data_IF_608241801428
#
_entry.id   IF_608241801428
#
_cell.length_a   1.000
_cell.length_b   1.000
_cell.length_c   1.000
_cell.angle_alpha   90.00
_cell.angle_beta   90.00
_cell.angle_gamma   90.00
#
_symmetry.space_group_name_H-M   'P 1'
#
loop_
_entity.id
_entity.type
_entity.pdbx_description
1 polymer ?
#
# COMPACT_ATOMS: atom_id res chain seq x y z
N UNK A 1 -29.39 9.11 35.10
CA UNK A 1 -28.24 8.64 35.43
C UNK A 1 -26.86 9.91 35.06
N UNK A 2 -26.28 9.98 35.96
CA UNK A 2 -25.25 11.13 35.57
C UNK A 2 -24.28 10.28 34.98
N UNK A 3 -23.37 10.97 34.23
CA UNK A 3 -21.87 10.76 33.73
C UNK A 3 -21.40 9.74 34.42
N UNK A 4 -21.32 10.31 35.53
CA UNK A 4 -20.16 9.80 36.95
C UNK A 4 -20.72 8.41 36.83
N UNK A 5 -22.11 7.80 36.94
CA UNK A 5 -22.59 6.48 37.40
C UNK A 5 -22.25 5.57 36.17
N UNK A 6 -22.35 5.95 35.23
CA UNK A 6 -21.97 5.10 34.06
C UNK A 6 -20.42 4.53 33.99
N UNK A 7 -19.44 5.61 34.13
CA UNK A 7 -18.12 5.28 34.40
C UNK A 7 -17.70 4.12 35.46
N UNK A 8 -18.51 4.29 36.92
CA UNK A 8 -18.27 3.09 37.99
C UNK A 8 -19.05 1.70 37.78
N UNK A 9 -19.71 1.93 36.60
CA UNK A 9 -20.16 0.05 36.30
C UNK A 9 -19.86 -0.60 35.14
N UNK A 10 -18.75 0.56 34.45
CA UNK A 10 -17.42 0.11 33.43
C UNK A 10 -16.21 -0.97 33.96
N UNK A 11 -16.40 -2.13 33.33
CA UNK A 11 -15.11 -3.27 33.63
C UNK A 11 -13.55 -1.99 33.94
N UNK A 12 -12.53 -2.48 34.74
CA UNK A 12 -11.42 -1.55 34.77
C UNK A 12 -10.89 -1.56 33.87
N UNK A 13 -10.91 -2.36 32.34
CA UNK A 13 -10.06 -2.26 31.15
C UNK A 13 -10.58 -1.61 30.42
N UNK A 14 -11.83 -0.58 30.75
CA UNK A 14 -12.29 -0.01 29.79
C UNK A 14 -12.33 1.23 30.41
N UNK A 15 -12.12 1.74 31.66
CA UNK A 15 -11.93 3.35 32.12
C UNK A 15 -10.97 4.08 31.44
N UNK A 16 -9.88 3.67 30.92
CA UNK A 16 -9.29 4.22 30.54
C UNK A 16 -8.81 4.15 28.92
N UNK A 17 -10.17 3.46 28.48
CA UNK A 17 -9.60 3.41 27.00
C UNK A 17 -10.62 4.90 26.06
N UNK A 18 -10.62 5.36 24.92
CA UNK A 18 -10.94 6.20 24.35
C UNK A 18 -12.12 5.63 23.36
N UNK A 19 -13.20 5.71 24.78
CA UNK A 19 -14.47 5.32 23.78
C UNK A 19 -15.64 6.49 23.72
N UNK A 20 -15.94 7.00 22.44
CA UNK A 20 -16.99 7.68 22.21
C UNK A 20 -17.71 7.16 21.54
N UNK A 21 -19.54 8.01 22.34
CA UNK A 21 -20.84 6.86 21.48
C UNK A 21 -21.31 8.38 20.76
N UNK A 22 -21.87 7.59 19.24
CA UNK A 22 -22.23 8.88 18.70
C UNK A 22 -24.06 8.23 18.00
N UNK A 23 -24.95 8.91 18.57
CA UNK A 23 -25.97 8.41 17.58
C UNK A 23 -26.43 9.46 16.19
N UNK A 24 -26.06 8.66 15.21
CA UNK A 24 -26.31 9.09 13.74
C UNK A 24 -27.67 8.43 13.19
N UNK A 25 -28.51 8.80 12.20
CA UNK A 25 -29.35 8.00 11.42
C UNK A 25 -30.40 7.18 12.47
N UNK A 26 -30.73 6.85 13.82
CA UNK A 26 -31.21 6.32 14.39
C UNK A 26 -30.56 5.30 14.99
N UNK A 27 -28.74 4.81 14.55
CA UNK A 27 -28.13 4.53 15.27
C UNK A 27 -27.36 4.74 16.12
N UNK A 28 -26.99 3.93 17.44
CA UNK A 28 -26.02 4.39 18.23
C UNK A 28 -24.67 4.08 17.97
N UNK A 29 -23.68 4.72 17.39
CA UNK A 29 -22.26 4.00 17.40
C UNK A 29 -21.14 4.47 18.49
N UNK A 30 -21.00 3.15 18.90
CA UNK A 30 -19.90 2.93 20.25
C UNK A 30 -18.38 2.79 19.45
N UNK A 31 -17.83 3.83 19.48
CA UNK A 31 -16.54 4.08 18.86
C UNK A 31 -15.26 4.09 19.97
N UNK A 32 -14.71 3.21 19.50
CA UNK A 32 -13.66 2.33 20.59
C UNK A 32 -12.25 2.91 19.32
N UNK A 33 -11.60 3.70 19.94
CA UNK A 33 -9.90 4.24 19.66
C UNK A 33 -8.69 2.98 19.77
N UNK A 34 -8.04 2.52 19.40
CA UNK A 34 -7.19 1.67 19.88
C UNK A 34 -5.49 1.66 19.41
N UNK A 35 -4.74 2.04 20.02
CA UNK A 35 -3.47 1.41 20.29
C UNK A 35 -3.16 0.31 19.05
N UNK A 36 -2.50 0.33 18.09
CA UNK A 36 -2.42 -0.68 17.24
C UNK A 36 -1.73 -1.98 17.43
N UNK A 37 -1.19 -1.45 18.57
CA UNK A 37 0.20 -2.56 19.14
C UNK A 37 0.08 -2.79 20.47
N UNK A 38 -1.14 -3.10 21.25
CA UNK A 38 -1.62 -2.81 22.70
C UNK A 38 -2.52 -4.08 23.13
N UNK A 39 -2.01 -4.88 23.94
CA UNK A 39 -2.81 -5.50 24.01
C UNK A 39 -4.35 -5.73 25.11
N UNK A 40 -4.50 -4.37 25.91
CA UNK A 40 -4.69 -3.80 26.61
C UNK A 40 -6.60 -3.24 25.39
N UNK A 41 -5.50 -3.09 24.14
CA UNK A 41 -6.98 -2.89 23.24
C UNK A 41 -7.77 -3.72 23.11
N UNK A 42 -7.11 -5.03 22.86
CA UNK A 42 -7.93 -6.48 22.25
C UNK A 42 -8.48 -6.79 23.85
N UNK A 43 -8.01 -6.78 24.61
CA UNK A 43 -9.01 -6.57 25.84
C UNK A 43 -9.94 -5.94 26.26
N UNK A 44 -10.51 -4.71 25.48
CA UNK A 44 -11.30 -3.70 25.78
C UNK A 44 -12.51 -4.19 24.55
N UNK A 45 -11.85 -4.81 23.35
CA UNK A 45 -12.42 -4.85 22.32
C UNK A 45 -13.53 -6.27 23.07
N UNK A 46 -12.87 -6.94 23.73
CA UNK A 46 -13.27 -8.62 23.96
C UNK A 46 -14.47 -7.80 25.23
N UNK A 47 -14.12 -7.12 26.28
CA UNK A 47 -14.75 -6.61 27.44
C UNK A 47 -16.25 -6.24 26.81
N UNK A 48 -15.61 -5.06 25.72
CA UNK A 48 -17.10 -4.62 25.38
C UNK A 48 -18.55 -5.54 24.62
N UNK A 49 -17.38 -6.37 23.86
CA UNK A 49 -18.66 -7.13 23.42
C UNK A 49 -19.07 -8.14 24.28
N UNK A 50 -18.58 -8.53 25.71
CA UNK A 50 -18.90 -9.01 26.34
C UNK A 50 -20.55 -8.47 27.52
N UNK A 51 -20.02 -7.04 27.60
CA UNK A 51 -20.74 -6.39 28.77
C UNK A 51 -21.94 -5.72 27.93
N UNK A 52 -21.82 -5.46 26.56
CA UNK A 52 -22.52 -4.60 25.97
C UNK A 52 -23.11 -5.30 24.74
N UNK A 53 -24.64 -5.26 24.95
CA UNK A 53 -25.28 -5.45 23.07
C UNK A 53 -25.21 -5.07 22.12
N UNK A 54 -25.00 -5.56 21.21
CA UNK A 54 -24.50 -4.76 20.09
C UNK A 54 -25.05 -5.55 18.47
N UNK A 55 -25.53 -4.94 17.52
CA UNK A 55 -26.13 -5.34 16.38
C UNK A 55 -25.10 -6.23 15.15
N UNK A 56 -24.08 -4.87 15.02
CA UNK A 56 -22.61 -5.36 14.51
C UNK A 56 -21.76 -4.86 14.81
N UNK A 57 -20.74 -5.52 14.13
CA UNK A 57 -18.77 -5.04 14.79
C UNK A 57 -18.41 -4.43 13.25
N UNK A 58 -18.10 -2.78 13.16
CA UNK A 58 -17.33 -2.02 12.34
C UNK A 58 -15.59 -2.45 12.63
N UNK A 59 -14.87 -2.61 11.99
CA UNK A 59 -13.76 -2.60 11.69
C UNK A 59 -12.73 -1.73 10.42
N UNK A 60 -11.80 -0.89 11.35
CA UNK A 60 -10.85 -0.39 10.54
C UNK A 60 -9.89 -0.71 9.61
N UNK A 61 -10.82 -1.70 8.43
CA UNK A 61 -9.93 -2.19 7.61
C UNK A 61 -10.94 -2.74 6.41
N UNK A 62 -9.83 -2.37 5.18
CA UNK A 62 -10.52 -3.19 3.84
C UNK A 62 -10.77 -4.33 3.84
N UNK A 63 -11.28 -4.80 2.20
CA UNK A 63 -11.77 -6.25 2.40
C UNK A 63 -10.23 -7.17 1.67
N UNK A 64 -9.20 -6.50 1.57
CA UNK A 64 -7.97 -7.17 1.48
C UNK A 64 -7.00 -6.96 2.27
N UNK A 65 -7.23 -6.06 3.55
CA UNK A 65 -6.49 -6.79 4.86
C UNK A 65 -7.17 -7.37 5.57
N UNK A 66 -8.50 -7.52 5.91
CA UNK A 66 -9.81 -8.55 6.04
C UNK A 66 -9.40 -9.71 5.99
N UNK A 67 -9.34 -9.73 4.36
CA UNK A 67 -8.61 -11.39 3.94
C UNK A 67 -7.41 -11.74 3.98
N UNK A 68 -6.63 -10.98 4.29
CA UNK A 68 -4.84 -11.62 4.45
C UNK A 68 -4.83 -11.48 6.06
N UNK A 69 -5.85 -10.97 7.12
CA UNK A 69 -6.04 -11.74 8.38
C UNK A 69 -6.66 -12.80 8.58
N UNK A 70 -7.98 -13.02 8.13
CA UNK A 70 -8.71 -14.62 7.92
C UNK A 70 -7.84 -15.62 7.23
N UNK A 71 -7.22 -15.11 6.22
CA UNK A 71 -6.48 -15.90 5.51
C UNK A 71 -4.50 -15.86 5.35
N UNK A 72 -4.08 -15.82 6.08
CA UNK A 72 -2.71 -15.28 6.17
C UNK A 72 -1.48 -16.15 5.03
N UNK A 73 -2.01 -17.54 5.07
CA UNK A 73 -1.61 -18.25 3.81
C UNK A 73 -2.20 -17.97 2.27
N UNK A 74 -3.24 -16.80 2.18
CA UNK A 74 -3.24 -16.44 0.66
C UNK A 74 -2.68 -15.66 -0.16
N UNK A 75 -0.99 -15.84 0.42
CA UNK A 75 0.28 -15.21 -0.54
C UNK A 75 0.92 -16.69 -1.17
N UNK A 76 0.52 -17.75 -0.76
CA UNK A 76 0.97 -18.97 -1.10
C UNK A 76 -0.52 -19.76 -2.23
N UNK A 77 -0.77 -19.04 -2.88
CA UNK A 77 -1.98 -19.02 -3.43
C UNK A 77 -1.85 -18.12 -4.75
N UNK A 78 -0.79 -16.93 -4.40
CA UNK A 78 -0.58 -16.01 -5.35
C UNK A 78 -0.02 -16.22 -7.26
N UNK A 79 -0.94 -15.99 -7.94
CA UNK A 79 -0.23 -16.48 -9.39
C UNK A 79 0.65 -15.51 -9.83
N UNK A 80 2.16 -15.43 -9.34
CA UNK A 80 3.12 -14.69 -9.93
C UNK A 80 2.96 -14.10 -11.02
N UNK A 81 2.80 -14.72 -12.39
CA UNK A 81 2.55 -14.56 -13.42
C UNK A 81 1.42 -13.53 -13.97
N UNK A 82 0.04 -13.98 -13.09
CA UNK A 82 -1.16 -12.80 -13.16
C UNK A 82 -0.50 -11.44 -12.53
N UNK A 83 0.66 -11.44 -11.68
CA UNK A 83 0.41 -10.19 -10.82
C UNK A 83 1.91 -9.28 -11.97
N UNK A 84 2.34 -9.96 -12.51
CA UNK A 84 2.94 -9.27 -13.42
C UNK A 84 2.33 -8.93 -14.44
N UNK A 85 1.85 -9.82 -14.99
CA UNK A 85 0.88 -9.53 -16.40
C UNK A 85 0.03 -8.25 -16.29
N UNK A 86 -0.68 -8.53 -15.11
CA UNK A 86 -1.40 -7.27 -14.61
C UNK A 86 -0.76 -5.98 -14.26
N UNK A 87 0.48 -6.14 -14.25
CA UNK A 87 1.69 -4.73 -13.52
C UNK A 87 1.85 -4.35 -11.96
N UNK A 88 0.92 -5.34 -11.48
CA UNK A 88 0.55 -5.13 -10.21
C UNK A 88 1.97 -5.34 -9.19
N UNK A 89 3.21 -5.88 -9.73
CA UNK A 89 4.35 -6.43 -9.20
C UNK A 89 5.12 -5.10 -8.17
N UNK A 90 4.89 -4.02 -8.29
CA UNK A 90 5.42 -2.57 -7.35
C UNK A 90 4.19 -2.87 -6.36
N UNK A 91 2.94 -3.31 -6.29
CA UNK A 91 2.00 -2.93 -5.48
C UNK A 91 1.92 -3.66 -4.16
N UNK A 92 2.40 -5.32 -4.68
CA UNK A 92 2.53 -6.54 -4.28
C UNK A 92 4.34 -6.30 -3.57
N UNK A 93 5.41 -5.97 -4.02
CA UNK A 93 6.37 -5.46 -3.71
C UNK A 93 6.10 -4.52 -2.27
N UNK A 94 5.48 -3.22 -2.82
CA UNK A 94 5.46 -2.31 -1.42
C UNK A 94 4.40 -3.29 -0.41
N UNK A 95 3.74 -3.67 -0.60
CA UNK A 95 2.67 -4.68 0.26
C UNK A 95 3.55 -5.60 1.60
N UNK A 96 4.38 -6.43 0.57
CA UNK A 96 5.33 -7.37 0.90
C UNK A 96 6.07 -6.38 1.93
N UNK A 97 7.01 -5.11 1.45
CA UNK A 97 8.25 -4.85 2.58
C UNK A 97 7.04 -3.78 3.90
N UNK A 98 5.87 -3.67 3.55
CA UNK A 98 5.34 -2.99 4.71
C UNK A 98 5.08 -4.03 5.47
N UNK A 99 4.32 -5.28 5.41
CA UNK A 99 4.33 -6.59 5.87
C UNK A 99 5.73 -7.20 6.94
N UNK A 100 6.41 -6.94 6.12
CA UNK A 100 7.38 -7.33 6.87
C UNK A 100 8.34 -6.65 7.87
N UNK A 101 7.88 -5.33 8.05
CA UNK A 101 8.36 -3.85 8.48
C UNK A 101 7.35 -4.06 10.03
N UNK A 102 5.90 -4.20 9.58
CA UNK A 102 5.19 -4.91 10.86
C UNK A 102 5.05 -6.16 11.40
N UNK A 103 5.44 -6.82 10.85
CA UNK A 103 6.12 -8.14 11.64
C UNK A 103 7.60 -7.92 12.71
N UNK A 104 8.28 -7.54 11.79
CA UNK A 104 9.44 -6.84 13.12
C UNK A 104 9.30 -5.94 14.07
N UNK A 105 8.42 -4.76 14.10
CA UNK A 105 7.42 -4.39 15.21
C UNK A 105 6.40 -5.26 15.98
N UNK A 106 6.02 -5.74 15.52
CA UNK A 106 5.07 -7.14 16.03
C UNK A 106 5.82 -8.25 16.94
N UNK A 107 7.39 -8.47 16.51
CA UNK A 107 8.08 -9.24 17.14
C UNK A 107 9.41 -8.59 18.25
N UNK A 108 9.36 -7.37 18.07
CA UNK A 108 10.36 -6.58 18.96
C UNK A 108 8.97 -6.07 20.71
N UNK A 109 7.47 -6.11 20.39
CA UNK A 109 6.94 -6.01 20.84
C UNK A 109 6.15 -6.47 21.50
N UNK A 110 5.89 -8.12 21.45
CA UNK A 110 5.21 -9.44 21.68
C UNK A 110 4.14 -9.06 21.14
N UNK A 111 3.65 -8.21 20.05
CA UNK A 111 2.17 -7.93 19.47
C UNK A 111 1.89 -7.94 18.27
N UNK A 112 0.69 -8.90 18.07
CA UNK A 112 1.03 -8.50 16.21
C UNK A 112 -0.21 -7.39 15.89
N UNK A 113 0.36 -6.56 14.99
CA UNK A 113 -0.61 -5.23 14.69
C UNK A 113 -1.67 -5.79 14.17
N UNK A 114 -2.56 -5.16 14.95
CA UNK A 114 -4.69 -5.67 14.17
C UNK A 114 -5.27 -6.80 14.79
N UNK A 115 -4.15 -6.94 15.99
CA UNK A 115 -4.99 -7.75 16.90
C UNK A 115 -5.81 -7.20 17.66
N UNK A 116 -6.42 -6.38 17.47
CA UNK A 116 -7.97 -5.37 18.31
C UNK A 116 -8.79 -5.85 17.04
N UNK A 117 -8.50 -5.48 15.67
CA UNK A 117 -9.05 -5.55 14.87
C UNK A 117 -9.73 -7.13 14.31
N UNK A 118 -8.60 -7.67 14.62
CA UNK A 118 -9.17 -9.47 14.48
C UNK A 118 -10.04 -9.94 15.71
N UNK A 119 -9.69 -9.26 16.78
CA UNK A 119 -10.63 -9.72 17.83
C UNK A 119 -11.92 -8.80 18.01
N UNK A 120 -11.92 -7.97 17.18
CA UNK A 120 -13.88 -7.72 17.08
C UNK A 120 -14.03 -8.22 15.73
N UNK A 121 -13.70 -8.95 14.98
CA UNK A 121 -13.83 -9.43 13.62
C UNK A 121 -14.25 -11.26 14.36
N UNK A 122 -13.33 -12.19 14.84
CA UNK A 122 -13.98 -12.94 15.49
C UNK A 122 -14.72 -13.32 16.58
N UNK A 123 -14.79 -11.79 17.56
CA UNK A 123 -15.83 -11.91 18.49
C UNK A 123 -17.18 -11.74 18.13
N UNK A 124 -17.14 -10.97 16.99
CA UNK A 124 -18.46 -10.94 15.65
C UNK A 124 -18.74 -11.99 15.17
N UNK A 125 -18.06 -13.13 14.96
CA UNK A 125 -18.28 -14.39 14.55
C UNK A 125 -19.04 -15.16 15.41
N UNK A 126 -18.27 -15.24 16.31
CA UNK A 126 -18.57 -16.09 17.56
C UNK A 126 -20.49 -15.70 18.18
N UNK A 127 -20.55 -14.80 17.84
CA UNK A 127 -22.26 -14.15 18.49
C UNK A 127 -22.48 -14.03 17.26
N UNK A 128 -22.37 -14.13 15.90
CA UNK A 128 -23.63 -14.49 14.74
C UNK A 128 -23.76 -12.92 14.20
N UNK A 129 -22.88 -12.45 14.74
CA UNK A 129 -23.10 -10.96 14.54
C UNK A 129 -22.39 -10.31 12.69
N UNK A 130 -23.36 -8.90 11.77
CA UNK A 130 -22.53 -9.09 10.69
C UNK A 130 -21.00 -8.41 11.60
N UNK A 131 -19.71 -8.40 10.49
CA UNK A 131 -18.67 -7.71 10.36
C UNK A 131 -18.94 -6.27 9.27
N UNK A 132 -18.75 -5.20 9.67
CA UNK A 132 -18.55 -4.47 8.68
C UNK A 132 -17.31 -4.07 8.75
N UNK A 133 -16.72 -3.59 7.16
CA UNK A 133 -15.56 -3.38 6.96
C UNK A 133 -15.46 -2.42 6.27
N UNK A 134 -14.90 -0.85 7.18
CA UNK A 134 -15.78 0.52 6.82
C UNK A 134 -13.86 0.92 6.42
N UNK A 135 -12.86 0.43 6.44
CA UNK A 135 -11.89 1.54 5.90
C UNK A 135 -11.90 1.56 4.50
N UNK A 136 -10.77 2.00 3.48
CA UNK A 136 -10.82 2.22 2.15
C UNK A 136 -9.48 1.22 1.38
N UNK A 137 -9.26 1.29 0.49
CA UNK A 137 -8.32 -0.06 0.21
C UNK A 137 -7.12 1.05 -0.06
N UNK A 138 -6.16 0.24 0.42
CA UNK A 138 -5.02 0.82 0.83
C UNK A 138 -4.21 1.60 -0.40
N UNK A 139 -4.47 0.87 -1.52
CA UNK A 139 -3.46 1.08 -3.01
C UNK A 139 -4.81 2.24 -2.97
N UNK A 140 -5.81 2.55 -3.09
CA UNK A 140 -6.17 4.04 -3.23
C UNK A 140 -5.80 5.03 -2.44
N UNK A 141 -5.69 4.36 -0.80
CA UNK A 141 -5.09 5.51 -0.26
C UNK A 141 -3.61 6.05 -0.71
N UNK A 142 -2.92 5.68 -0.94
CA UNK A 142 -1.79 5.73 -1.14
C UNK A 142 -1.32 6.35 -2.75
N UNK A 143 -2.56 5.76 -3.78
CA UNK A 143 -2.65 6.52 -4.70
C UNK A 143 -2.89 7.89 -4.81
N UNK A 144 -4.06 8.38 -3.85
CA UNK A 144 -4.40 9.72 -3.66
C UNK A 144 -3.66 10.72 -2.69
N UNK A 145 -3.12 9.59 -1.76
CA UNK A 145 -1.92 10.45 -1.04
C UNK A 145 -0.31 11.38 -2.36
N UNK A 146 -0.02 9.72 -3.27
CA UNK A 146 0.98 10.14 -4.24
C UNK A 146 0.50 11.15 -5.25
N UNK A 147 -0.99 11.44 -5.38
CA UNK A 147 -1.37 12.50 -6.07
C UNK A 147 -1.01 14.34 -5.51
N UNK A 148 -1.78 13.68 -3.79
CA UNK A 148 -1.64 14.92 -3.25
C UNK A 148 -0.83 15.89 -3.32
N UNK A 149 1.03 15.23 -3.07
CA UNK A 149 2.01 15.93 -3.42
C UNK A 149 2.45 16.41 -4.47
N UNK A 150 2.99 17.42 -4.19
CA UNK A 150 4.23 18.20 -5.50
C UNK A 150 4.99 17.60 -6.17
N UNK A 151 5.62 17.53 -7.71
CA UNK A 151 6.40 16.40 -7.86
C UNK A 151 7.76 16.77 -7.21
N UNK A 152 8.52 17.99 -6.53
CA UNK A 152 9.75 17.17 -6.22
C UNK A 152 9.47 16.79 -4.48
N UNK A 153 8.19 16.90 -3.95
CA UNK A 153 7.81 16.48 -2.84
C UNK A 153 7.64 14.61 -2.58
N UNK A 154 7.27 14.57 -4.16
CA UNK A 154 7.81 12.81 -4.49
C UNK A 154 9.29 12.26 -4.36
N UNK A 155 10.10 12.86 -4.74
CA UNK A 155 11.20 12.33 -4.91
C UNK A 155 11.90 12.85 -3.58
N UNK A 156 11.09 13.55 -2.09
CA UNK A 156 11.71 13.38 -0.83
C UNK A 156 11.23 12.48 -0.15
N UNK A 157 9.88 12.05 -0.40
CA UNK A 157 9.27 11.05 0.13
C UNK A 157 10.02 9.77 -0.48
N UNK A 158 10.20 9.54 -1.63
CA UNK A 158 10.90 8.36 -2.21
C UNK A 158 12.38 7.95 -1.40
N UNK A 159 13.02 9.35 -1.57
CA UNK A 159 14.19 9.50 -1.12
C UNK A 159 14.28 8.98 0.58
N UNK A 160 13.36 9.25 1.61
CA UNK A 160 13.20 8.74 2.71
C UNK A 160 12.61 7.89 3.03
N UNK A 161 11.97 7.06 2.32
CA UNK A 161 11.51 5.49 2.15
C UNK A 161 12.65 4.62 1.90
N UNK A 162 13.28 5.01 1.06
CA UNK A 162 14.83 4.50 0.53
C UNK A 162 15.68 4.45 1.48
N UNK A 163 15.78 5.56 2.17
CA UNK A 163 16.80 5.55 3.18
C UNK A 163 15.93 4.71 4.85
N UNK A 164 15.10 5.16 5.23
CA UNK A 164 14.58 4.34 6.37
C UNK A 164 14.59 2.90 5.86
N UNK A 165 14.74 1.94 4.73
CA UNK A 165 14.97 0.84 4.99
C UNK A 165 16.15 0.44 4.94
N UNK A 166 17.41 1.26 4.86
CA UNK A 166 19.09 1.05 5.22
C UNK A 166 19.19 1.45 6.85
N UNK A 167 18.25 2.05 7.17
CA UNK A 167 18.63 3.30 8.61
C UNK A 167 18.05 2.14 9.58
N UNK A 168 19.47 1.50 9.78
CA UNK A 168 18.60 0.72 11.46
C UNK A 168 18.71 1.58 12.94
N UNK A 169 17.57 2.18 12.34
CA UNK A 169 16.82 3.10 14.32
C UNK A 169 16.70 1.78 14.94
N UNK A 170 17.18 1.78 16.24
CA UNK A 170 17.06 1.05 17.07
C UNK A 170 16.03 2.07 17.92
N UNK A 171 14.54 2.17 17.65
CA UNK A 171 13.89 3.20 18.32
C UNK A 171 13.82 2.92 20.33
N UNK A 172 14.37 3.48 20.33
CA UNK A 172 14.50 3.59 22.23
C UNK A 172 13.42 2.82 22.86
N UNK A 173 12.97 2.26 23.81
CA UNK A 173 12.16 1.93 24.48
C UNK A 173 11.13 2.94 24.76
N UNK A 174 11.89 4.22 25.72
CA UNK A 174 11.84 5.50 25.97
C UNK A 174 10.55 6.00 24.92
N UNK A 175 10.97 5.93 23.65
CA UNK A 175 10.17 6.91 22.64
C UNK A 175 8.74 6.01 22.39
N UNK A 176 8.44 4.54 22.76
CA UNK A 176 7.07 4.10 22.05
C UNK A 176 6.38 4.37 23.51
N UNK A 177 6.92 3.88 24.85
CA UNK A 177 6.97 4.39 26.03
C UNK A 177 5.36 5.31 26.07
N UNK A 178 6.11 6.56 25.30
CA UNK A 178 5.36 8.18 25.33
C UNK A 178 4.09 7.88 23.95
N UNK A 179 4.98 7.36 22.68
CA UNK A 179 3.58 6.81 22.02
C UNK A 179 2.24 6.20 22.74
N UNK A 180 2.26 5.79 23.52
CA UNK A 180 1.76 4.77 24.24
C UNK A 180 0.42 5.83 25.22
N UNK A 181 1.19 7.10 25.17
CA UNK A 181 -0.28 8.06 25.71
C UNK A 181 -0.78 9.12 24.70
N UNK A 182 -2.26 8.78 24.86
CA UNK A 182 -2.96 9.49 23.46
C UNK A 182 -2.60 10.76 23.37
N UNK A 183 -1.84 12.04 24.32
CA UNK A 183 -1.58 13.19 23.93
C UNK A 183 -0.52 13.35 22.86
N UNK A 184 0.36 12.24 22.48
CA UNK A 184 1.77 11.97 21.94
C UNK A 184 1.32 11.95 20.85
N UNK A 185 -0.25 11.13 20.55
CA UNK A 185 0.04 10.56 19.11
C UNK A 185 -1.25 11.60 18.10
N UNK A 186 -1.72 12.33 19.38
CA UNK A 186 -2.47 13.47 18.70
C UNK A 186 -1.72 14.94 18.48
N UNK A 187 -0.36 14.64 18.97
CA UNK A 187 0.71 16.02 18.84
C UNK A 187 1.50 15.00 17.83
N UNK A 188 1.63 14.10 17.52
CA UNK A 188 2.15 13.43 16.26
C UNK A 188 1.66 13.57 15.21
N UNK A 189 0.27 13.73 15.14
CA UNK A 189 -0.96 13.89 13.68
C UNK A 189 -0.81 15.58 13.78
N UNK A 190 -0.76 16.11 14.88
CA UNK A 190 -1.26 17.47 14.16
C UNK A 190 0.58 17.60 13.99
N UNK A 191 1.72 17.64 14.30
CA UNK A 191 3.06 18.11 13.64
C UNK A 191 2.36 17.34 12.11
N UNK A 192 3.00 16.44 11.75
CA UNK A 192 2.13 15.91 10.78
C UNK A 192 1.47 16.87 9.48
N UNK A 193 0.02 16.94 10.29
CA UNK A 193 -1.29 17.66 9.64
C UNK A 193 -0.11 19.35 9.09
N UNK A 194 0.64 19.78 10.26
CA UNK A 194 1.35 20.72 9.65
C UNK A 194 2.64 20.87 9.30
N UNK A 195 3.26 19.90 8.65
CA UNK A 195 4.28 19.59 7.84
C UNK A 195 3.65 19.20 6.48
N UNK A 196 2.99 18.34 6.47
CA UNK A 196 2.29 18.17 4.87
C UNK A 196 0.85 18.13 5.07
N UNK A 197 0.19 19.18 5.26
CA UNK A 197 -1.41 19.02 4.79
C UNK A 197 -1.92 18.37 4.35
N UNK A 198 -1.28 17.78 2.65
CA UNK A 198 -1.95 17.50 1.67
C UNK A 198 -1.61 15.59 1.69
N UNK A 199 -0.50 15.17 3.00
CA UNK A 199 -0.38 13.88 2.93
C UNK A 199 -1.55 13.56 4.17
N UNK A 200 -1.79 14.61 5.30
CA UNK A 200 -2.34 14.55 6.00
C UNK A 200 -3.87 14.28 5.83
N UNK A 201 -4.33 15.24 4.70
CA UNK A 201 -5.95 14.96 4.33
C UNK A 201 -5.61 13.84 3.67
N UNK A 202 -5.04 13.53 2.99
CA UNK A 202 -5.14 12.07 1.86
C UNK A 202 -4.89 10.76 2.84
N UNK A 203 -4.26 10.93 4.20
CA UNK A 203 -3.93 9.62 4.88
C UNK A 203 -4.54 9.32 6.24
N UNK A 204 -5.44 10.38 6.43
CA UNK A 204 -6.20 10.47 7.54
C UNK A 204 -7.70 11.44 7.45
N UNK A 205 -7.26 12.54 7.23
CA UNK A 205 -8.91 12.91 7.01
C UNK A 205 -9.90 12.47 5.95
N UNK A 206 -9.21 12.01 4.75
CA UNK A 206 -10.59 11.72 3.83
C UNK A 206 -10.95 10.22 4.15
N UNK A 207 -10.22 9.23 5.06
CA UNK A 207 -10.50 8.26 5.54
C UNK A 207 -11.43 8.25 6.35
N UNK A 208 -11.48 9.46 7.55
CA UNK A 208 -12.54 9.48 8.34
C UNK A 208 -13.10 9.68 7.57
N UNK A 209 -13.71 10.81 6.54
CA UNK A 209 -14.88 10.78 6.18
C UNK A 209 -15.64 9.70 5.37
N UNK A 210 -14.70 8.77 4.77
CA UNK A 210 -15.13 7.62 4.14
C UNK A 210 -15.50 6.43 4.72
N UNK A 211 -15.14 6.34 6.14
CA UNK A 211 -15.08 5.24 7.02
C UNK A 211 -16.64 5.82 7.84
N UNK A 212 -16.89 7.33 7.87
CA UNK A 212 -18.28 7.39 8.31
C UNK A 212 -19.56 7.41 7.45
N UNK A 213 -18.77 7.68 6.11
CA UNK A 213 -19.84 7.59 4.79
C UNK A 213 -20.37 5.67 4.67
N UNK A 214 -19.41 5.09 5.08
CA UNK A 214 -19.09 3.84 5.33
C UNK A 214 -20.13 3.22 5.97
N UNK A 215 -20.36 3.64 7.14
CA UNK A 215 -20.75 2.99 8.58
C UNK A 215 -22.30 3.38 8.55
N UNK A 216 -22.32 4.81 7.97
CA UNK A 216 -24.17 4.98 7.37
C UNK A 216 -24.28 4.36 6.21
N UNK A 217 -24.04 4.13 5.31
CA UNK A 217 -24.70 3.34 4.29
C UNK A 217 -24.69 1.55 4.59
N UNK A 218 -24.03 0.85 5.43
CA UNK A 218 -24.11 -0.33 5.70
C UNK A 218 -25.45 -0.09 6.90
N UNK A 219 -25.33 0.78 7.75
CA UNK A 219 -26.57 0.86 8.64
C UNK A 219 -27.62 1.03 7.69
N UNK A 220 -27.33 1.95 6.65
CA UNK A 220 -28.82 1.48 5.83
C UNK A 220 -29.49 0.80 4.50
N UNK A 221 -28.32 -0.26 4.35
CA UNK A 221 -28.11 -0.97 3.64
C UNK A 221 -28.92 -2.40 4.39
N UNK A 222 -28.52 -2.66 6.17
CA UNK A 222 -28.93 -3.45 6.55
C UNK A 222 -30.15 -3.04 7.24
N UNK A 223 -31.14 -2.24 6.92
CA UNK A 223 -32.41 -2.00 7.47
C UNK A 223 -32.22 -1.39 8.79
N UNK A 224 -30.90 -0.78 9.43
CA UNK A 224 -30.73 -0.36 11.08
C UNK A 224 -31.77 1.04 11.44
N UNK A 225 -31.99 1.17 12.24
CA UNK A 225 -33.07 2.51 12.62
C UNK A 225 -33.27 2.44 13.77
N UNK A 226 -33.49 2.99 14.54
CA UNK A 226 -33.80 3.55 16.11
C UNK A 226 -33.80 2.65 16.89
N UNK A 227 -32.40 2.37 18.29
CA UNK A 227 -32.47 1.69 18.89
C UNK A 227 -31.23 0.33 18.79
N UNK A 228 -30.57 0.68 17.21
CA UNK A 228 -29.83 -0.81 16.92
C UNK A 228 -28.35 0.18 17.15
N UNK A 229 -27.79 -1.20 17.33
CA UNK A 229 -26.19 -0.32 18.00
C UNK A 229 -25.18 -0.94 17.56
N UNK A 230 -23.91 -0.13 17.39
CA UNK A 230 -23.00 -0.81 16.58
C UNK A 230 -21.68 -0.37 17.26
N UNK A 231 -20.60 -1.52 17.34
CA UNK A 231 -19.34 -1.19 18.06
C UNK A 231 -18.53 -1.05 16.80
N UNK A 232 -17.29 -0.15 17.02
CA UNK A 232 -16.68 0.67 15.84
C UNK A 232 -15.09 0.35 16.16
N UNK A 233 -14.39 -0.46 15.69
CA UNK A 233 -12.92 -0.57 16.28
C UNK A 233 -12.11 0.13 15.37
N UNK A 234 -11.39 1.05 15.44
CA UNK A 234 -10.68 2.08 14.81
C UNK A 234 -9.32 2.36 15.62
N UNK A 235 -8.18 3.05 14.93
CA UNK A 235 -6.90 3.54 15.38
C UNK A 235 -7.52 4.96 16.03
N UNK A 236 -6.93 5.15 17.40
CA UNK A 236 -7.13 6.63 18.30
C UNK A 236 -7.13 7.30 17.52
N UNK A 237 -5.89 7.27 16.20
CA UNK A 237 -5.99 8.96 15.36
C UNK A 237 -6.85 8.92 14.12
N UNK A 238 -8.21 8.19 14.79
CA UNK A 238 -9.41 8.60 13.35
C UNK A 238 -10.40 9.08 14.42
N UNK A 239 -10.40 8.68 15.98
CA UNK A 239 -11.34 8.31 16.97
C UNK A 239 -12.23 9.91 16.48
N UNK A 240 -10.99 11.17 17.22
CA UNK A 240 -12.00 12.49 17.12
C UNK A 240 -12.62 12.80 15.40
N UNK A 241 -12.23 12.40 14.49
CA UNK A 241 -12.06 12.94 12.74
C UNK A 241 -13.08 12.01 12.70
N UNK A 242 -13.36 10.84 12.97
CA UNK A 242 -14.50 9.68 12.72
C UNK A 242 -15.58 10.33 13.24
N UNK A 243 -15.82 10.71 14.55
CA UNK A 243 -16.73 10.87 15.38
C UNK A 243 -17.10 12.25 15.14
N UNK A 244 -16.85 13.38 14.35
CA UNK A 244 -17.18 14.73 14.34
C UNK A 244 -17.77 14.19 12.46
N UNK A 245 -17.44 13.54 11.72
CA UNK A 245 -17.66 13.49 10.43
C UNK A 245 -19.24 12.47 10.45
N UNK A 246 -18.89 11.85 11.69
CA UNK A 246 -20.41 11.06 11.78
C UNK A 246 -21.46 12.13 12.29
N UNK A 247 -21.06 13.07 13.16
CA UNK A 247 -22.15 14.05 13.34
C UNK A 247 -22.41 15.02 12.66
N UNK A 248 -21.06 15.25 11.56
CA UNK A 248 -21.38 16.70 10.90
C UNK A 248 -21.96 16.94 9.16
N UNK A 249 -21.52 15.41 8.85
CA UNK A 249 -21.47 14.65 7.71
C UNK A 249 -22.66 15.05 7.08
N UNK A 250 -23.27 15.71 5.94
CA UNK A 250 -24.37 15.77 5.32
C UNK A 250 -24.96 15.45 4.18
N UNK A 251 -24.22 14.53 3.34
CA UNK A 251 -24.07 14.30 2.20
C UNK A 251 -24.60 12.89 2.38
N UNK A 252 -24.74 12.53 0.86
CA UNK A 252 -25.51 10.77 0.68
C UNK A 252 -24.09 9.89 1.14
N UNK A 253 -24.61 8.78 1.96
CA UNK A 253 -23.10 8.31 2.23
C UNK A 253 -22.51 7.66 1.02
N UNK A 254 -23.53 7.26 0.16
CA UNK A 254 -23.26 6.10 -1.12
C UNK A 254 -21.99 6.91 -1.61
N UNK A 255 -22.73 8.29 -2.13
CA UNK A 255 -22.07 9.30 -3.42
C UNK A 255 -20.93 9.29 -2.45
N UNK A 256 -20.36 9.87 -1.52
CA UNK A 256 -19.21 10.56 -0.61
C UNK A 256 -18.23 8.81 -0.67
N UNK A 257 -19.09 7.85 -0.56
CA UNK A 257 -17.95 6.50 -0.11
C UNK A 257 -17.64 6.55 -1.41
N UNK A 258 -18.27 6.40 -2.53
CA UNK A 258 -17.76 6.09 -3.93
C UNK A 258 -16.58 7.00 -4.25
N UNK A 259 -16.98 8.39 -4.42
CA UNK A 259 -16.39 9.67 -4.52
C UNK A 259 -14.50 9.19 -3.99
N UNK A 260 -14.47 8.64 -2.61
CA UNK A 260 -13.65 8.61 -2.03
C UNK A 260 -12.83 6.95 -1.88
N UNK A 261 -13.60 6.24 -2.91
CA UNK A 261 -13.31 4.97 -3.17
C UNK A 261 -12.40 4.94 -4.69
N UNK A 262 -12.99 6.39 -5.41
CA UNK A 262 -12.35 6.49 -7.00
C UNK A 262 -11.06 6.62 -6.73
N UNK A 263 -9.50 5.66 -7.47
CA UNK A 263 -8.66 6.05 -7.30
C UNK A 263 -8.49 7.45 -8.50
N UNK A 264 -7.74 8.14 -8.37
CA UNK A 264 -7.68 9.94 -8.61
C UNK A 264 -7.25 9.44 -10.25
N UNK A 265 -7.98 10.32 -11.54
CA UNK A 265 -7.50 9.95 -12.77
C UNK A 265 -5.90 10.05 -12.98
N UNK A 266 -5.27 8.33 -13.93
CA UNK A 266 -3.81 8.96 -13.94
C UNK A 266 -4.01 9.63 -14.93
N UNK A 267 -2.68 10.72 -15.18
CA UNK A 267 -2.29 11.72 -15.63
C UNK A 267 -1.51 11.08 -16.67
N UNK A 268 -2.51 11.55 -18.26
CA UNK A 268 -1.64 10.66 -19.72
C UNK A 268 -1.03 11.03 -19.98
N UNK A 269 -0.49 12.87 -19.47
CA UNK A 269 0.70 13.63 -20.28
C UNK A 269 2.05 12.95 -20.48
N UNK A 270 2.33 12.14 -19.37
CA UNK A 270 3.38 11.48 -19.19
C UNK A 270 3.89 10.11 -20.17
N UNK A 271 2.55 9.51 -20.52
CA UNK A 271 2.56 8.36 -21.52
C UNK A 271 2.66 9.26 -22.88
N UNK A 272 1.77 10.17 -23.54
CA UNK A 272 2.48 10.74 -24.27
C UNK A 272 3.80 11.17 -24.44
N UNK A 273 4.27 12.08 -23.87
CA UNK A 273 5.69 12.30 -23.47
C UNK A 273 6.89 11.43 -24.21
N UNK A 274 6.78 10.44 -23.31
CA UNK A 274 7.07 8.68 -23.18
C UNK A 274 7.23 8.00 -24.82
N UNK A 275 5.68 8.45 -25.30
CA UNK A 275 5.93 8.25 -26.93
C UNK A 275 6.39 8.88 -27.63
N UNK A 276 6.46 10.10 -27.73
CA UNK A 276 6.92 11.48 -28.38
C UNK A 276 8.18 11.31 -28.21
N UNK A 277 8.85 11.31 -27.00
CA UNK A 277 10.15 10.62 -27.12
C UNK A 277 10.79 9.56 -27.99
N UNK A 278 10.12 8.11 -27.89
CA UNK A 278 10.37 7.20 -28.67
C UNK A 278 10.54 7.37 -30.35
N UNK A 279 9.37 8.43 -30.39
CA UNK A 279 9.30 8.52 -31.96
C UNK A 279 10.25 9.49 -32.26
N UNK A 280 10.31 10.20 -31.85
CA UNK A 280 11.87 11.06 -32.06
C UNK A 280 13.02 10.38 -32.19
N UNK A 281 13.34 9.68 -31.33
CA UNK A 281 14.86 8.56 -31.96
C UNK A 281 14.27 7.98 -32.56
N UNK A 282 13.19 7.47 -33.22
CA UNK A 282 13.08 6.16 -34.46
C UNK A 282 13.53 7.25 -35.61
N UNK A 283 12.40 8.69 -35.47
CA UNK A 283 12.81 9.57 -36.33
C UNK A 283 14.06 10.63 -36.82
N UNK A 284 14.70 10.15 -35.44
CA UNK A 284 16.54 10.20 -35.70
C UNK A 284 16.95 9.26 -36.22
N UNK A 285 16.61 7.85 -36.08
CA UNK A 285 17.32 6.62 -36.53
C UNK A 285 16.77 6.67 -38.05
N UNK A 286 15.99 7.06 -38.81
CA UNK A 286 15.34 7.35 -40.41
C UNK A 286 16.24 8.51 -40.52
N UNK A 287 16.29 9.30 -39.93
CA UNK A 287 16.65 10.57 -40.55
C UNK A 287 18.72 9.97 -40.81
N UNK A 288 19.07 9.38 -39.69
CA UNK A 288 20.34 9.05 -39.89
C UNK A 288 20.72 8.01 -41.08
N UNK A 289 19.64 7.02 -41.13
CA UNK A 289 19.62 6.54 -42.84
C UNK A 289 19.55 7.16 -44.12
N UNK A 290 18.85 7.76 -44.08
CA UNK A 290 18.26 9.05 -45.43
C UNK A 290 19.77 9.71 -45.64
N UNK A 291 20.48 10.12 -44.40
CA UNK A 291 21.41 10.95 -44.38
C UNK A 291 22.83 10.25 -44.88
N UNK A 292 23.20 8.71 -44.57
CA UNK A 292 24.04 8.05 -44.46
C UNK A 292 23.71 6.79 -44.08
N UNK A 293 24.32 5.73 -44.77
CA UNK A 293 23.42 4.17 -44.65
C UNK A 293 24.58 3.53 -43.10
N UNK A 294 25.79 4.25 -43.33
CA UNK A 294 26.48 3.61 -42.26
C UNK A 294 26.39 4.46 -41.00
N UNK A 295 25.95 5.41 -41.21
CA UNK A 295 25.25 6.68 -39.86
C UNK A 295 23.79 5.73 -39.11
N UNK A 296 23.07 5.36 -39.87
CA UNK A 296 21.51 4.78 -39.89
C UNK A 296 22.21 3.31 -39.17
N UNK A 297 22.60 3.09 -39.69
CA UNK A 297 23.02 1.51 -38.91
C UNK A 297 24.51 1.48 -37.62
N UNK A 298 24.72 2.63 -37.11
CA UNK A 298 25.17 3.27 -35.89
C UNK A 298 23.94 3.54 -35.04
N UNK A 299 23.26 4.12 -35.57
CA UNK A 299 22.10 4.68 -34.62
C UNK A 299 21.14 3.72 -34.29
N UNK A 300 20.85 2.74 -35.03
CA UNK A 300 20.31 1.22 -34.82
C UNK A 300 20.96 0.39 -33.94
N UNK A 301 22.57 0.02 -33.74
CA UNK A 301 23.23 -0.45 -33.27
C UNK A 301 23.56 0.16 -31.67
N UNK A 302 23.59 1.56 -31.40
CA UNK A 302 23.37 2.32 -30.39
C UNK A 302 22.10 2.08 -29.60
N UNK A 303 21.11 2.12 -30.06
CA UNK A 303 19.84 2.04 -29.83
C UNK A 303 19.93 0.66 -28.97
N UNK A 304 20.22 -0.60 -29.87
CA UNK A 304 19.91 -1.47 -29.59
C UNK A 304 20.66 -2.53 -28.37
N UNK A 305 22.18 -1.88 -28.17
CA UNK A 305 23.22 -1.78 -27.09
C UNK A 305 23.28 -1.36 -25.94
N UNK A 306 22.37 0.21 -25.84
CA UNK A 306 22.05 0.72 -25.24
C UNK A 306 20.89 0.67 -24.45
N UNK A 307 19.51 -0.17 -25.15
CA UNK A 307 18.38 -0.64 -24.46
C UNK A 307 18.70 -2.09 -24.11
N UNK A 308 19.28 -2.65 -24.63
CA UNK A 308 19.53 -4.38 -24.13
C UNK A 308 20.44 -4.41 -23.16
N UNK A 309 21.71 -3.22 -23.63
CA UNK A 309 23.08 -3.62 -22.37
C UNK A 309 22.45 -3.31 -20.94
N UNK A 310 21.74 -2.38 -21.09
CA UNK A 310 20.87 -1.68 -19.56
C UNK A 310 19.62 -2.38 -18.93
N UNK A 311 19.23 -3.04 -19.70
CA UNK A 311 18.10 -4.28 -19.63
C UNK A 311 19.25 -5.51 -19.37
N UNK A 312 19.85 -6.19 -19.34
CA UNK A 312 21.07 -6.99 -19.00
C UNK A 312 21.71 -7.20 -17.96
N UNK A 313 21.95 -5.76 -18.02
CA UNK A 313 22.83 -5.04 -16.36
C UNK A 313 22.56 -5.42 -15.14
N UNK A 314 20.44 -4.62 -15.47
CA UNK A 314 19.69 -4.98 -14.65
C UNK A 314 19.32 -6.45 -14.23
N UNK A 315 19.35 -7.21 -15.02
CA UNK A 315 19.02 -8.88 -14.55
C UNK A 315 19.96 -8.84 -13.69
N UNK A 316 21.68 -8.86 -14.45
CA UNK A 316 22.97 -9.50 -13.76
C UNK A 316 23.37 -9.14 -12.21
N UNK A 317 22.40 -7.37 -12.28
CA UNK A 317 22.49 -7.11 -10.93
C UNK A 317 21.30 -8.06 -9.81
N UNK A 318 20.09 -8.01 -10.40
CA UNK A 318 19.08 -8.86 -9.66
C UNK A 318 19.68 -10.17 -9.60
N UNK A 319 20.39 -11.03 -10.36
CA UNK A 319 20.93 -12.61 -9.99
C UNK A 319 20.37 -13.46 -10.76
N UNK A 320 19.92 -12.81 -11.77
CA UNK A 320 18.68 -13.47 -13.16
C UNK A 320 19.11 -15.00 -13.33
N UNK A 321 18.73 -15.36 -13.99
CA UNK A 321 19.03 -16.68 -15.07
C UNK A 321 19.54 -16.07 -16.24
N UNK A 322 20.71 -16.98 -16.44
CA UNK A 322 21.17 -16.32 -18.04
C UNK A 322 20.52 -16.39 -18.94
N UNK A 323 18.94 -17.27 -19.19
CA UNK A 323 18.31 -17.13 -19.85
C UNK A 323 17.04 -15.83 -19.51
N UNK A 324 16.89 -15.71 -18.48
CA UNK A 324 16.24 -14.06 -17.91
C UNK A 324 17.27 -13.00 -18.15
N UNK A 325 18.48 -13.44 -18.22
CA UNK A 325 19.13 -11.87 -18.63
C UNK A 325 19.09 -11.64 -20.46
N UNK A 326 19.12 -12.90 -20.77
CA UNK A 326 19.15 -12.85 -22.44
C UNK A 326 17.61 -12.68 -22.68
N UNK A 327 16.65 -13.00 -22.11
CA UNK A 327 15.58 -12.21 -22.38
C UNK A 327 14.89 -10.43 -22.31
N UNK A 328 15.81 -9.94 -20.77
CA UNK A 328 16.16 -8.68 -20.74
C UNK A 328 16.48 -8.00 -22.06
N UNK A 329 18.02 -8.77 -22.44
CA UNK A 329 18.76 -8.08 -23.53
C UNK A 329 17.74 -7.73 -24.41
N UNK A 330 16.76 -8.84 -25.23
CA UNK A 330 16.20 -8.69 -26.05
C UNK A 330 15.02 -8.08 -25.95
N UNK A 331 13.94 -8.15 -25.16
CA UNK A 331 13.28 -7.07 -24.70
C UNK A 331 13.03 -5.42 -24.40
N UNK A 332 14.42 -5.30 -24.06
CA UNK A 332 15.06 -3.63 -23.75
C UNK A 332 14.22 -2.64 -24.89
N UNK A 333 15.17 -3.56 -26.65
CA UNK A 333 15.05 -2.86 -27.64
C UNK A 333 13.44 -2.48 -27.79
N UNK A 334 12.61 -3.74 -27.95
CA UNK A 334 11.67 -4.28 -28.66
C UNK A 334 10.56 -3.56 -27.79
N UNK A 335 10.62 -3.35 -26.35
CA UNK A 335 10.04 -2.51 -25.47
C UNK A 335 8.62 -1.11 -26.54
N UNK A 336 9.43 -0.18 -26.82
CA UNK A 336 8.40 0.58 -27.70
C UNK A 336 7.51 0.12 -28.33
N UNK A 337 7.33 -1.30 -29.51
CA UNK A 337 6.74 -2.02 -30.46
C UNK A 337 5.31 -2.39 -29.58
N UNK A 338 5.47 -2.59 -28.22
CA UNK A 338 4.75 -3.55 -27.32
C UNK A 338 4.60 -2.57 -25.73
N UNK A 339 3.68 -1.59 -26.22
CA UNK A 339 3.58 -1.05 -25.29
C UNK A 339 2.64 -0.92 -23.81
N UNK A 340 2.23 -2.64 -23.70
CA UNK A 340 1.40 -3.44 -22.97
C UNK A 340 2.15 -4.00 -22.06
N UNK A 341 3.42 -4.58 -22.03
CA UNK A 341 4.21 -5.41 -21.43
C UNK A 341 5.26 -5.02 -21.01
N UNK A 342 6.02 -4.38 -19.89
CA UNK A 342 7.14 -3.98 -19.48
C UNK A 342 8.35 -5.14 -19.93
N UNK A 343 9.52 -4.36 -20.62
CA UNK A 343 10.42 -5.40 -20.56
C UNK A 343 10.88 -6.36 -19.37
N UNK A 344 11.00 -5.46 -17.94
CA UNK A 344 11.23 -6.46 -16.64
C UNK A 344 10.13 -7.58 -16.64
N UNK A 345 8.52 -7.67 -16.89
CA UNK A 345 7.78 -8.42 -17.07
C UNK A 345 8.21 -9.36 -17.88
N UNK A 346 8.77 -9.48 -19.36
CA UNK A 346 8.96 -11.02 -20.09
C UNK A 346 10.27 -11.49 -19.15
N UNK A 347 11.48 -10.70 -18.77
CA UNK A 347 12.51 -11.42 -17.81
C UNK A 347 11.97 -11.77 -16.47
N UNK A 348 10.70 -11.14 -16.15
CA UNK A 348 10.46 -11.89 -14.94
C UNK A 348 9.93 -12.93 -14.94
N UNK A 349 9.04 -13.24 -15.99
CA UNK A 349 7.92 -13.81 -16.30
C UNK A 349 9.28 -15.45 -16.85
N UNK A 350 9.94 -15.29 -17.58
CA UNK A 350 11.47 -16.21 -17.51
C UNK A 350 11.70 -16.83 -16.15
N UNK A 351 12.42 -16.21 -15.73
CA UNK A 351 12.49 -16.03 -14.35
C UNK A 351 11.77 -16.84 -13.35
N UNK A 352 10.27 -16.72 -13.25
CA UNK A 352 9.42 -17.34 -12.53
C UNK A 352 9.34 -18.46 -12.93
N UNK A 353 8.82 -18.90 -14.16
CA UNK A 353 9.28 -20.01 -15.00
C UNK A 353 10.76 -20.79 -14.72
N UNK A 354 11.85 -20.27 -15.41
CA UNK A 354 13.14 -21.34 -14.96
C UNK A 354 12.87 -21.75 -13.32
N UNK A 355 12.66 -20.81 -12.38
CA UNK A 355 13.48 -21.15 -11.08
C UNK A 355 11.92 -21.74 -10.14
N UNK A 356 10.52 -21.18 -10.73
CA UNK A 356 9.22 -22.01 -10.41
C UNK A 356 9.10 -22.02 -8.68
N UNK A 357 8.76 -20.64 -8.41
CA UNK A 357 8.70 -20.15 -6.94
C UNK A 357 7.88 -21.22 -6.21
N UNK A 358 8.28 -21.78 -5.32
CA UNK A 358 8.07 -22.55 -4.06
C UNK A 358 6.93 -22.53 -3.07
N UNK A 359 6.30 -23.29 -2.41
CA UNK A 359 5.34 -22.70 -1.37
C UNK A 359 5.92 -22.23 -0.27
N UNK A 360 7.46 -22.85 0.01
CA UNK A 360 7.67 -22.29 1.07
C UNK A 360 8.80 -20.82 0.75
N UNK A 361 9.00 -20.55 -0.32
CA UNK A 361 9.56 -19.16 -0.68
C UNK A 361 8.30 -18.24 -0.56
N UNK A 362 7.19 -18.46 -0.35
CA UNK A 362 6.56 -17.27 0.13
C UNK A 362 6.12 -17.58 1.66
N UNK A 363 6.39 -18.51 2.27
CA UNK A 363 6.44 -18.73 3.84
C UNK A 363 7.82 -17.69 4.67
N UNK A 364 8.77 -18.13 3.64
CA UNK A 364 9.89 -17.11 4.08
C UNK A 364 10.17 -15.55 3.78
N UNK A 365 9.07 -15.51 2.58
CA UNK A 365 9.33 -14.10 1.69
C UNK A 365 9.44 -12.89 2.89
N UNK A 366 8.63 -13.28 3.84
CA UNK A 366 7.93 -11.70 4.86
C UNK A 366 9.78 -11.42 5.53
N UNK A 367 10.35 -12.71 6.17
CA UNK A 367 11.21 -12.56 6.89
C UNK A 367 12.47 -12.24 5.83
N UNK A 368 12.79 -13.02 4.50
CA UNK A 368 13.23 -12.53 3.38
C UNK A 368 13.69 -11.15 3.20
N UNK A 369 12.79 -10.62 3.01
CA UNK A 369 12.51 -9.22 2.56
C UNK A 369 12.78 -8.08 3.47
N UNK A 370 12.70 -8.53 4.29
CA UNK A 370 13.61 -7.51 5.66
C UNK A 370 14.64 -7.41 5.72
N UNK A 371 15.66 -8.62 4.92
CA UNK A 371 16.83 -8.51 5.25
C UNK A 371 17.32 -8.08 3.51
N UNK A 372 18.56 -7.13 3.13
CA UNK A 372 18.80 -7.03 2.63
C UNK A 372 19.12 -8.15 1.26
N UNK A 373 19.89 -9.00 1.93
CA UNK A 373 20.43 -10.15 1.36
C UNK A 373 19.34 -10.86 0.75
N UNK A 374 18.16 -11.02 1.04
CA UNK A 374 16.97 -11.89 1.04
C UNK A 374 16.44 -11.62 -0.36
N UNK A 375 16.42 -10.77 -0.88
CA UNK A 375 16.00 -9.97 -1.45
C UNK A 375 16.59 -10.92 -3.12
N UNK A 376 17.87 -11.67 -2.48
CA UNK A 376 18.39 -12.44 -4.26
C UNK A 376 18.27 -14.09 -3.72
N UNK A 377 17.77 -14.12 -2.33
CA UNK A 377 18.09 -15.99 -2.24
C UNK A 377 16.74 -16.32 -2.35
N UNK A 378 15.36 -15.50 -1.54
CA UNK A 378 14.37 -15.95 -1.80
C UNK A 378 13.69 -15.89 -3.30
N UNK A 379 13.38 -16.96 -3.99
CA UNK A 379 12.80 -16.59 -5.35
C UNK A 379 11.61 -16.06 -5.94
N UNK A 380 10.92 -15.57 -5.27
CA UNK A 380 9.94 -14.71 -5.48
C UNK A 380 10.18 -12.95 -5.50
N UNK A 381 11.05 -13.01 -4.15
CA UNK A 381 11.45 -11.77 -3.67
C UNK A 381 12.16 -11.20 -5.53
N UNK A 382 13.75 -12.14 -5.84
CA UNK A 382 13.79 -12.04 -6.68
C UNK A 382 13.72 -12.07 -7.77
N UNK A 383 12.56 -12.73 -7.99
CA UNK A 383 11.75 -12.53 -9.23
C UNK A 383 11.12 -10.71 -9.47
N UNK A 384 10.28 -10.14 -8.73
CA UNK A 384 10.29 -8.99 -7.93
C UNK A 384 11.60 -8.17 -8.76
N UNK A 385 12.67 -8.00 -7.85
CA UNK A 385 13.88 -7.32 -8.04
C UNK A 385 14.73 -7.66 -9.56
N UNK A 386 13.96 -8.33 -10.63
CA UNK A 386 14.54 -8.89 -11.66
C UNK A 386 13.87 -7.91 -12.60
N UNK A 387 12.10 -7.86 -11.94
CA UNK A 387 11.42 -6.77 -12.96
C UNK A 387 11.77 -5.59 -12.45
N UNK A 388 11.81 -5.02 -11.59
CA UNK A 388 11.97 -3.84 -11.75
C UNK A 388 13.69 -3.41 -12.13
N UNK A 389 15.05 -4.30 -11.60
CA UNK A 389 15.81 -3.45 -12.42
C UNK A 389 16.15 -3.89 -13.75
N UNK A 390 15.52 -4.74 -14.17
CA UNK A 390 15.35 -4.58 -15.89
C UNK A 390 14.66 -3.38 -16.41
N UNK A 391 13.27 -2.84 -15.79
CA UNK A 391 12.51 -2.35 -16.17
C UNK A 391 13.09 -0.93 -16.16
N UNK A 392 13.98 -0.40 -15.04
CA UNK A 392 14.64 0.69 -14.69
C UNK A 392 16.03 0.43 -15.35
N UNK A 393 16.88 -0.46 -16.15
CA UNK A 393 17.82 -0.38 -16.99
C UNK A 393 17.44 0.04 -18.51
N UNK A 394 16.29 -0.70 -18.77
CA UNK A 394 15.36 -0.57 -19.79
C UNK A 394 15.26 1.16 -19.94
N UNK A 395 14.95 2.26 -19.42
CA UNK A 395 14.28 3.21 -19.31
C UNK A 395 15.60 4.10 -18.75
N UNK A 396 16.93 3.51 -18.28
CA UNK A 396 18.11 4.24 -18.28
C UNK A 396 18.71 4.38 -19.85
N UNK A 397 18.51 2.80 -19.98
CA UNK A 397 19.21 2.80 -21.76
C UNK A 397 18.45 3.49 -23.13
N UNK A 398 16.95 3.90 -23.00
CA UNK A 398 16.22 4.53 -23.71
C UNK A 398 17.05 5.99 -23.43
N UNK A 399 16.66 6.82 -22.45
CA UNK A 399 17.36 7.89 -22.18
C UNK A 399 18.89 8.38 -22.72
N UNK A 400 19.85 7.08 -22.69
CA UNK A 400 21.23 7.33 -22.94
C UNK A 400 21.29 6.66 -24.75
N UNK A 401 20.54 5.75 -25.12
CA UNK A 401 20.59 5.89 -26.39
C UNK A 401 20.30 6.96 -27.25
N UNK A 402 18.80 7.52 -26.58
CA UNK A 402 18.42 9.09 -27.41
C UNK A 402 19.71 10.21 -27.03
N UNK A 403 19.81 10.26 -26.40
CA UNK A 403 21.12 11.32 -26.14
C UNK A 403 22.46 11.16 -27.24
N UNK A 404 22.75 9.87 -27.05
CA UNK A 404 24.28 9.64 -28.01
C UNK A 404 23.62 10.06 -29.71
N UNK A 405 22.17 8.96 -29.91
CA UNK A 405 22.09 8.88 -31.01
C UNK A 405 21.96 10.67 -31.33
N UNK A 406 21.27 11.39 -30.59
CA UNK A 406 20.96 12.82 -31.14
C UNK A 406 22.41 13.56 -31.40
N UNK A 407 23.22 13.42 -30.84
CA UNK A 407 24.74 13.92 -30.36
C UNK A 407 25.41 13.48 -31.60
N UNK A 408 24.94 12.35 -32.30
CA UNK A 408 25.81 11.91 -33.25
C UNK A 408 25.36 12.48 -34.69
N UNK A 409 23.98 12.64 -34.54
CA UNK A 409 23.70 13.69 -35.98
C UNK A 409 23.52 15.00 -35.94
N UNK A 410 23.70 16.07 -34.76
CA UNK A 410 24.00 17.08 -34.32
C UNK A 410 25.31 17.52 -33.68
#
# INVERSE_FOLDING_TARGET
>A
MSQTDIADSLPPVLRDQPIERVVRDGVEYVVLGTAHVSRTSVEAVEALLAHEHFDAVAVELCDSRAQGMRDPDAFKQMDLFQVIRQGKAGMVAASLVLSSFQKRLAEQYGIQPGAEMKAGMDGADQRGLPVWLVDREVGITLRRAWHSVGFWQRFGLMGGLIASVFERQDIAETEIEKLKQGDMLESAFSEFATQSAPLYRSLIAERDIYMAARLREQAAQSGYCEGRRVLVVIGAGHLKGLCEQLRTQQGDPSVEASTLAAAPPKARWPKWVAIGLVLAVFAAIAFAFHRNTSLGAAALRDWVVYTGGFSLLGAIIAGAHPLSALAAFVAGPIKPFRPGIPSGGISAMTEAWIRRPRVADFDTLRDDIGQWRGWWRNRVARTLLNFFLVSLGTIIGEYTAGIHIFKSLF
#
